data_IF_880075004777
#
_entry.id   IF_880075004777
#
_cell.length_a   1.000
_cell.length_b   1.000
_cell.length_c   1.000
_cell.angle_alpha   90.00
_cell.angle_beta   90.00
_cell.angle_gamma   90.00
#
_symmetry.space_group_name_H-M   'P 1'
#
loop_
_entity.id
_entity.type
_entity.pdbx_description
1 polymer ?
#
# COMPACT_ATOMS: atom_id res chain seq x y z
N UNK A 1 0.02 39.14 -28.17
CA UNK A 1 -0.60 39.07 -26.93
C UNK A 1 -1.33 37.95 -27.05
N UNK A 2 -0.05 36.53 -26.14
CA UNK A 2 -0.17 35.25 -26.20
C UNK A 2 -1.15 34.50 -24.94
N UNK A 3 -2.36 34.30 -24.85
CA UNK A 3 -3.41 33.93 -23.74
C UNK A 3 -2.57 32.36 -23.76
N UNK A 4 -1.45 32.23 -22.66
CA UNK A 4 -0.82 30.67 -21.94
C UNK A 4 -2.14 30.85 -21.36
N UNK A 5 -2.74 29.45 -21.72
CA UNK A 5 -3.79 28.40 -21.09
C UNK A 5 -2.41 27.34 -20.01
N UNK A 6 -2.60 28.20 -19.00
CA UNK A 6 -2.17 27.28 -17.64
C UNK A 6 -3.17 25.80 -17.79
N UNK A 7 -2.23 24.84 -18.33
CA UNK A 7 -3.52 23.32 -18.26
C UNK A 7 -3.58 23.02 -16.78
N UNK A 8 -4.54 22.67 -15.61
CA UNK A 8 -4.62 22.54 -14.17
C UNK A 8 -3.47 20.94 -14.57
N UNK A 9 -2.62 21.30 -12.91
CA UNK A 9 -1.03 20.21 -12.58
C UNK A 9 -1.86 19.32 -12.64
N UNK A 10 -1.10 17.67 -13.45
CA UNK A 10 -1.78 16.79 -13.77
C UNK A 10 -1.28 15.72 -12.17
N UNK A 11 -0.79 16.47 -11.30
CA UNK A 11 -1.19 16.03 -9.86
C UNK A 11 -1.94 15.68 -9.18
N UNK A 12 -2.76 17.31 -9.24
CA UNK A 12 -3.97 16.93 -8.42
C UNK A 12 -5.21 15.59 -8.59
N UNK A 13 -4.96 14.75 -9.58
CA UNK A 13 -5.69 13.11 -9.55
C UNK A 13 -5.19 11.90 -9.64
N UNK A 14 -4.02 11.95 -8.40
CA UNK A 14 -3.33 10.74 -8.46
C UNK A 14 -4.44 10.13 -7.19
N UNK A 15 -4.45 8.67 -7.73
CA UNK A 15 -4.94 7.62 -6.51
C UNK A 15 -4.59 8.09 -5.29
N UNK A 16 -3.68 7.86 -5.05
CA UNK A 16 -2.69 8.16 -3.87
C UNK A 16 -3.08 9.40 -3.23
N UNK A 17 -3.65 10.63 -4.05
CA UNK A 17 -4.04 12.08 -2.90
C UNK A 17 -5.35 11.52 -2.78
N UNK A 18 -6.06 10.77 -3.77
CA UNK A 18 -8.12 11.03 -3.64
C UNK A 18 -8.07 9.82 -2.18
N UNK A 19 -6.94 9.21 -2.16
CA UNK A 19 -6.84 8.24 -1.16
C UNK A 19 -6.42 8.65 0.39
N UNK A 20 -5.39 9.56 0.37
CA UNK A 20 -5.23 10.30 1.56
C UNK A 20 -5.95 11.40 2.03
N UNK A 21 -6.53 12.10 0.94
CA UNK A 21 -7.87 13.01 1.46
C UNK A 21 -8.50 12.55 2.35
N UNK A 22 -9.07 11.16 1.89
CA UNK A 22 -10.10 9.63 2.89
C UNK A 22 -9.70 9.28 3.77
N UNK A 23 -8.00 9.83 4.07
CA UNK A 23 -7.95 9.28 5.44
C UNK A 23 -7.63 10.66 6.57
N UNK A 24 -8.74 10.17 7.33
CA UNK A 24 -8.49 11.50 8.53
C UNK A 24 -7.40 10.62 9.45
N UNK A 25 -6.81 11.17 10.02
CA UNK A 25 -5.61 11.26 10.93
C UNK A 25 -5.77 9.67 11.48
N UNK A 26 -4.81 8.78 11.33
CA UNK A 26 -4.89 7.57 11.74
C UNK A 26 -5.10 7.89 13.46
N UNK A 27 -5.99 7.11 14.04
CA UNK A 27 -6.03 7.29 15.33
C UNK A 27 -4.78 6.60 15.95
N UNK A 28 -4.22 6.92 16.81
CA UNK A 28 -2.82 6.76 17.40
C UNK A 28 -2.91 5.02 18.15
N UNK A 29 -2.70 4.29 17.07
CA UNK A 29 -2.59 3.03 17.43
C UNK A 29 -1.36 2.92 18.92
N UNK A 30 -1.41 3.01 20.07
CA UNK A 30 -0.74 2.29 21.04
C UNK A 30 -0.62 0.76 20.87
N UNK A 31 0.77 0.34 20.31
CA UNK A 31 1.23 -1.02 20.16
C UNK A 31 2.36 -1.41 20.96
N UNK A 32 2.65 -2.50 21.43
CA UNK A 32 3.61 -2.98 21.91
C UNK A 32 4.63 -3.39 21.05
N UNK A 33 4.38 -3.36 19.36
CA UNK A 33 5.14 -3.11 18.15
C UNK A 33 5.64 -2.17 17.64
N UNK A 34 6.58 -1.95 16.67
CA UNK A 34 6.62 -0.63 15.82
C UNK A 34 5.86 -0.92 14.70
N UNK A 35 4.98 -0.29 14.44
CA UNK A 35 4.33 -0.16 13.33
C UNK A 35 4.76 0.46 12.60
N UNK A 36 5.24 -0.06 10.84
CA UNK A 36 5.58 1.12 9.90
C UNK A 36 4.54 1.65 9.35
N UNK A 37 4.97 2.63 8.76
CA UNK A 37 4.16 3.99 8.13
C UNK A 37 3.02 3.03 7.07
N UNK A 38 3.46 2.03 6.49
CA UNK A 38 2.83 1.27 5.84
C UNK A 38 1.39 0.48 6.39
N UNK A 39 1.85 -0.19 7.48
CA UNK A 39 0.92 -0.40 8.18
C UNK A 39 -0.28 -0.07 8.95
N UNK A 40 -0.15 0.99 9.10
CA UNK A 40 -0.73 3.04 9.74
C UNK A 40 -1.91 2.37 8.83
N UNK A 41 -1.17 3.19 7.49
CA UNK A 41 -2.00 3.60 6.54
C UNK A 41 -2.79 2.89 5.56
N UNK A 42 -2.29 1.48 5.58
CA UNK A 42 -3.35 0.28 5.52
C UNK A 42 -4.02 -0.15 6.15
N UNK A 43 -3.85 -0.01 7.64
CA UNK A 43 -4.81 -0.63 8.52
C UNK A 43 -6.01 0.35 8.69
N UNK A 44 -5.91 1.69 8.47
CA UNK A 44 -6.71 3.05 8.90
C UNK A 44 -7.18 2.89 7.18
N UNK A 45 -7.09 2.62 6.05
CA UNK A 45 -7.81 2.52 5.05
C UNK A 45 -8.77 1.61 5.19
N UNK A 46 -8.28 0.33 5.33
CA UNK A 46 -9.12 -1.35 5.35
C UNK A 46 -10.43 -0.75 6.84
N UNK A 47 -10.22 -0.01 7.82
CA UNK A 47 -11.01 0.46 8.51
C UNK A 47 -11.97 0.97 7.99
N UNK A 48 -11.62 2.70 7.34
CA UNK A 48 -12.44 3.51 6.96
C UNK A 48 -12.90 2.67 5.70
N UNK A 49 -12.99 2.19 4.47
CA UNK A 49 -13.94 1.30 4.25
C UNK A 49 -15.15 0.24 4.85
N UNK A 50 -14.46 -0.15 5.93
CA UNK A 50 -15.79 -0.94 6.35
C UNK A 50 -16.96 -0.31 7.07
N UNK A 51 -16.18 1.16 7.68
CA UNK A 51 -17.22 1.95 8.46
C UNK A 51 -18.12 2.44 6.92
N UNK A 52 -17.40 2.91 5.73
CA UNK A 52 -18.11 3.72 4.72
C UNK A 52 -17.69 3.27 3.62
N UNK A 53 -18.44 2.39 2.79
CA UNK A 53 -18.01 1.68 1.53
C UNK A 53 -18.16 2.57 0.54
N UNK A 54 -19.46 2.97 0.71
CA UNK A 54 -19.98 3.52 -0.16
C UNK A 54 -18.75 4.78 -0.84
N UNK A 55 -17.90 5.67 0.16
CA UNK A 55 -17.12 6.87 -0.17
C UNK A 55 -16.22 6.20 -0.90
N UNK A 56 -16.08 5.29 -1.19
CA UNK A 56 -14.77 4.64 -1.92
C UNK A 56 -15.23 3.96 -3.47
N UNK A 57 -16.49 4.07 -4.01
CA UNK A 57 -17.00 3.19 -5.35
C UNK A 57 -16.15 4.10 -6.15
N UNK A 58 -16.52 5.93 -6.01
CA UNK A 58 -16.28 6.62 -7.01
C UNK A 58 -14.46 6.83 -7.17
N UNK A 59 -14.03 5.90 -6.15
CA UNK A 59 -12.21 6.30 -6.65
C UNK A 59 -12.16 4.80 -7.42
N UNK A 60 -13.03 3.52 -7.22
CA UNK A 60 -13.13 2.30 -7.79
C UNK A 60 -13.04 2.85 -9.59
N UNK A 61 -14.04 3.58 -9.68
CA UNK A 61 -14.33 3.91 -10.98
C UNK A 61 -13.49 4.62 -11.21
N UNK A 62 -12.93 5.62 -10.58
CA UNK A 62 -11.95 6.60 -11.18
C UNK A 62 -10.42 6.18 -11.41
N UNK A 63 -9.89 4.83 -10.81
CA UNK A 63 -9.02 3.66 -10.66
C UNK A 63 -9.09 2.67 -12.03
N UNK A 64 -10.35 2.43 -12.64
CA UNK A 64 -10.84 1.98 -13.79
C UNK A 64 -10.16 2.16 -15.07
N UNK A 65 -9.68 3.76 -15.24
CA UNK A 65 -9.49 4.64 -16.13
C UNK A 65 -7.80 4.16 -16.27
N UNK A 66 -7.32 3.66 -15.42
CA UNK A 66 -5.81 3.13 -15.30
C UNK A 66 -5.67 1.96 -15.83
N UNK A 67 -6.74 1.12 -16.06
CA UNK A 67 -6.66 -0.24 -16.85
C UNK A 67 -6.29 -0.04 -18.26
N UNK A 68 -5.68 -0.31 -19.02
CA UNK A 68 -4.91 -0.37 -20.41
C UNK A 68 -4.85 -1.62 -20.68
N UNK A 69 -5.02 -2.43 -21.88
CA UNK A 69 -4.62 -3.16 -22.59
C UNK A 69 -3.47 -2.86 -23.99
N UNK A 70 -2.39 -3.87 -23.30
CA UNK A 70 -1.62 -3.66 -24.33
C UNK A 70 -1.09 -4.92 -24.49
N UNK A 71 -1.31 -5.42 -25.88
CA UNK A 71 -0.70 -6.51 -26.57
C UNK A 71 -1.64 -7.31 -25.96
N UNK A 72 -2.46 -7.63 -25.54
CA UNK A 72 -3.87 -8.31 -25.44
C UNK A 72 -3.47 -8.58 -23.46
N UNK A 73 -2.69 -7.92 -22.93
CA UNK A 73 -3.09 -7.96 -21.61
C UNK A 73 -3.36 -6.62 -21.01
N UNK A 74 -3.93 -7.49 -20.18
CA UNK A 74 -5.20 -5.84 -19.27
C UNK A 74 -3.90 -5.94 -18.34
N UNK A 75 -3.55 -4.44 -18.26
CA UNK A 75 -3.17 -3.69 -17.39
C UNK A 75 -3.09 -2.45 -15.98
N UNK A 76 -3.13 -2.51 -15.27
CA UNK A 76 -3.53 -1.24 -14.13
C UNK A 76 -2.43 -0.20 -14.49
N UNK A 77 -1.96 0.81 -15.13
CA UNK A 77 -0.84 1.65 -15.36
C UNK A 77 -0.87 3.08 -14.57
N UNK A 78 -1.09 3.09 -13.28
CA UNK A 78 -1.32 4.40 -12.82
C UNK A 78 -0.13 5.67 -12.87
N UNK A 79 1.05 4.79 -13.66
CA UNK A 79 2.46 5.59 -14.17
C UNK A 79 3.46 5.67 -13.07
N UNK A 80 3.12 5.49 -11.31
CA UNK A 80 3.78 4.95 -10.43
C UNK A 80 3.78 3.32 -10.43
N UNK A 81 2.99 2.28 -10.31
CA UNK A 81 3.06 1.02 -10.42
C UNK A 81 2.56 0.55 -11.71
N UNK A 82 2.89 -0.95 -12.33
CA UNK A 82 2.06 -1.15 -13.36
C UNK A 82 1.68 -2.83 -13.26
N UNK A 83 0.62 -3.37 -12.80
CA UNK A 83 0.12 -4.52 -12.35
C UNK A 83 -0.61 -5.74 -13.33
N UNK A 84 0.00 -6.61 -13.81
CA UNK A 84 -1.33 -7.53 -14.33
C UNK A 84 -2.23 -7.79 -13.86
N UNK A 85 -3.33 -7.56 -14.61
CA UNK A 85 -4.82 -8.13 -14.62
C UNK A 85 -5.00 -9.18 -15.41
N UNK A 86 -5.96 -9.84 -14.82
CA UNK A 86 -7.10 -11.24 -15.33
C UNK A 86 -8.18 -10.71 -16.00
N UNK A 87 -9.19 -10.03 -15.28
CA UNK A 87 -10.69 -9.55 -16.31
C UNK A 87 -10.61 -8.05 -16.29
N UNK A 88 -9.35 -7.55 -15.73
CA UNK A 88 -9.20 -5.72 -15.92
C UNK A 88 -10.41 -5.33 -15.41
N UNK A 89 -10.73 -4.32 -16.84
CA UNK A 89 -12.03 -3.13 -16.18
C UNK A 89 -13.12 -3.54 -15.31
N UNK A 90 -13.79 -4.89 -15.78
CA UNK A 90 -14.67 -5.97 -15.29
C UNK A 90 -14.54 -6.04 -13.50
N UNK A 91 -13.49 -6.15 -12.66
CA UNK A 91 -13.45 -6.39 -11.60
C UNK A 91 -13.15 -5.13 -11.09
N UNK A 92 -12.67 -4.01 -11.46
CA UNK A 92 -13.17 -3.01 -10.88
C UNK A 92 -14.96 -2.42 -10.81
N UNK A 93 -15.64 -2.28 -12.18
CA UNK A 93 -17.06 -2.41 -12.04
C UNK A 93 -17.35 -3.66 -10.97
N UNK A 94 -17.12 -4.60 -10.98
CA UNK A 94 -18.03 -5.49 -9.44
C UNK A 94 -17.24 -4.93 -8.94
N UNK A 95 -16.32 -4.60 -8.32
CA UNK A 95 -15.67 -4.21 -6.81
C UNK A 95 -17.27 -2.86 -7.06
N UNK A 96 -17.64 -1.79 -7.46
CA UNK A 96 -17.49 -1.04 -7.41
C UNK A 96 -19.43 -1.20 -6.99
N UNK A 97 -19.71 -2.09 -7.59
CA UNK A 97 -20.84 -2.66 -7.33
C UNK A 97 -21.24 -3.48 -5.90
N UNK A 98 -20.43 -3.64 -5.74
CA UNK A 98 -20.25 -4.99 -4.63
C UNK A 98 -20.33 -3.23 -3.48
N UNK A 99 -19.67 -2.57 -3.60
CA UNK A 99 -19.10 -1.47 -2.62
C UNK A 99 -20.91 -0.79 -2.76
N UNK A 100 -21.47 -0.41 -3.31
CA UNK A 100 -22.37 0.48 -3.27
C UNK A 100 -23.48 -1.04 -2.54
N UNK A 101 -23.78 -1.96 -2.65
CA UNK A 101 -24.71 -2.48 -1.78
C UNK A 101 -24.24 -3.46 -0.27
N UNK A 102 -22.65 -2.80 -0.25
CA UNK A 102 -22.25 -3.18 1.38
C UNK A 102 -22.88 -2.05 2.15
N UNK A 103 -23.32 -2.75 3.49
CA UNK A 103 -23.65 -2.02 4.47
C UNK A 103 -22.18 -1.64 5.56
N UNK A 104 -22.40 -0.30 6.18
CA UNK A 104 -21.07 -0.27 6.97
C UNK A 104 -21.04 -1.37 8.10
N UNK A 105 -20.14 -1.84 8.54
CA UNK A 105 -19.76 -2.24 9.60
C UNK A 105 -18.68 -2.07 10.38
N UNK A 106 -18.62 -2.75 11.53
CA UNK A 106 -17.60 -2.43 12.37
C UNK A 106 -16.18 -2.68 12.24
N UNK A 107 -14.99 -1.54 12.71
CA UNK A 107 -14.16 -1.79 12.65
C UNK A 107 -13.47 -2.98 13.00
N UNK A 108 -12.07 -3.12 12.12
CA UNK A 108 -11.19 -4.27 12.59
C UNK A 108 -10.05 -3.88 14.09
N UNK A 109 -10.37 -4.20 15.10
CA UNK A 109 -9.30 -4.21 16.24
C UNK A 109 -7.82 -4.73 15.53
N UNK A 110 -6.55 -4.05 15.96
CA UNK A 110 -5.10 -4.68 15.27
C UNK A 110 -4.79 -5.39 16.82
N UNK A 111 -4.37 -6.83 16.43
CA UNK A 111 -4.19 -8.08 16.95
C UNK A 111 -2.43 -8.44 16.58
N UNK A 112 -1.56 -7.72 17.65
CA UNK A 112 -0.31 -8.13 17.67
C UNK A 112 -0.42 -9.62 17.57
N UNK A 113 -1.20 -10.69 18.30
CA UNK A 113 -0.61 -12.00 18.87
C UNK A 113 -0.99 -12.94 17.44
N UNK A 114 -1.77 -11.93 16.34
CA UNK A 114 -1.96 -13.00 15.30
C UNK A 114 -0.95 -12.10 13.97
N UNK A 115 -0.24 -11.55 14.00
CA UNK A 115 0.88 -10.40 13.31
C UNK A 115 1.88 -11.66 13.21
N UNK A 116 1.92 -12.12 11.33
CA UNK A 116 3.29 -12.63 11.05
C UNK A 116 4.04 -12.17 10.57
N UNK A 117 5.40 -12.02 11.40
CA UNK A 117 6.67 -10.65 11.07
C UNK A 117 7.06 -11.04 9.62
N UNK A 118 7.12 -10.26 9.00
CA UNK A 118 8.24 -10.69 7.22
C UNK A 118 9.42 -10.59 7.34
N UNK A 119 10.13 -11.45 6.65
CA UNK A 119 11.36 -11.77 6.59
C UNK A 119 12.45 -10.42 6.45
N UNK A 120 13.19 -10.58 7.44
CA UNK A 120 14.14 -9.56 7.09
C UNK A 120 14.87 -9.08 6.03
N UNK A 121 15.39 -10.88 5.56
CA UNK A 121 16.29 -11.19 4.29
C UNK A 121 15.12 -11.46 3.17
N UNK A 122 16.10 -10.75 2.50
CA UNK A 122 15.43 -10.17 0.66
C UNK A 122 15.04 -11.76 0.03
N UNK A 123 16.33 -12.80 0.48
CA UNK A 123 15.87 -14.16 0.07
C UNK A 123 14.76 -14.80 0.10
N UNK A 124 14.33 -14.42 1.90
CA UNK A 124 13.25 -15.16 2.39
C UNK A 124 12.05 -14.64 2.24
N UNK A 125 12.33 -13.21 1.47
CA UNK A 125 10.44 -12.39 1.30
C UNK A 125 9.76 -13.04 -0.03
N UNK A 126 10.61 -13.75 -0.84
CA UNK A 126 9.87 -14.57 -2.01
C UNK A 126 9.59 -15.93 -1.61
N UNK A 127 10.20 -16.39 -0.33
CA UNK A 127 10.21 -18.31 -0.01
C UNK A 127 8.85 -18.10 0.56
N UNK A 128 7.93 -19.22 0.16
CA UNK A 128 6.05 -19.81 0.49
C UNK A 128 6.53 -19.82 1.82
N UNK A 129 7.34 -21.00 1.65
CA UNK A 129 7.53 -22.12 3.09
C UNK A 129 7.85 -21.32 4.21
N UNK A 130 8.23 -19.99 4.48
CA UNK A 130 8.53 -19.24 5.38
C UNK A 130 7.60 -18.85 5.88
N UNK A 131 6.55 -18.04 5.12
CA UNK A 131 5.22 -17.96 5.63
C UNK A 131 4.63 -19.15 6.00
N UNK A 132 4.26 -20.17 5.52
CA UNK A 132 3.33 -20.94 5.74
C UNK A 132 3.60 -21.52 6.96
N UNK A 133 4.74 -22.31 7.18
CA UNK A 133 5.78 -22.99 8.46
C UNK A 133 5.08 -21.42 9.66
N UNK A 134 5.59 -20.45 9.66
CA UNK A 134 4.84 -19.42 10.37
C UNK A 134 3.61 -19.20 11.26
N UNK A 135 2.67 -19.46 9.70
CA UNK A 135 1.40 -19.47 9.88
C UNK A 135 0.62 -20.51 10.36
N UNK A 136 1.09 -22.05 10.19
CA UNK A 136 0.84 -22.87 10.75
C UNK A 136 0.92 -22.82 12.52
N UNK A 137 2.32 -22.32 12.92
CA UNK A 137 2.44 -21.95 14.29
C UNK A 137 0.95 -21.02 15.06
N UNK A 138 1.37 -19.87 14.04
CA UNK A 138 0.24 -19.38 14.94
C UNK A 138 -1.38 -19.50 14.44
N UNK A 139 -1.46 -20.15 13.49
CA UNK A 139 -3.14 -20.32 13.11
C UNK A 139 -3.80 -21.58 14.69
N UNK A 140 -2.98 -22.09 14.95
CA UNK A 140 -3.42 -23.02 15.71
C UNK A 140 -4.06 -22.50 17.32
N UNK A 141 -2.77 -22.02 17.66
CA UNK A 141 -2.54 -21.26 18.96
C UNK A 141 -3.52 -20.00 18.89
N UNK A 142 -3.92 -19.00 17.86
CA UNK A 142 -4.58 -17.82 17.66
C UNK A 142 -5.77 -18.00 17.12
N UNK A 143 -6.34 -19.03 16.50
CA UNK A 143 -7.63 -19.37 15.50
C UNK A 143 -7.12 -18.20 14.09
N UNK A 144 -6.10 -18.16 13.76
CA UNK A 144 -6.31 -17.20 12.61
C UNK A 144 -7.81 -17.94 11.59
N UNK A 145 -8.44 -17.28 11.32
CA UNK A 145 -8.79 -18.18 9.75
C UNK A 145 -8.66 -17.99 8.64
N UNK A 146 -8.14 -16.51 8.65
CA UNK A 146 -7.93 -15.93 6.91
C UNK A 146 -6.85 -15.78 7.01
N UNK A 147 -6.14 -15.47 5.70
CA UNK A 147 -4.53 -14.90 5.36
C UNK A 147 -4.20 -14.37 4.35
N UNK A 148 -3.78 -13.58 4.06
CA UNK A 148 -3.27 -13.41 2.24
C UNK A 148 -1.89 -12.60 2.42
N UNK A 149 -0.92 -12.91 1.32
CA UNK A 149 0.27 -11.70 1.43
C UNK A 149 0.22 -10.86 0.09
N UNK A 150 0.53 -9.43 -0.05
CA UNK A 150 0.51 -8.61 -0.63
C UNK A 150 1.89 -8.35 -1.00
N UNK A 151 2.38 -7.54 -2.01
CA UNK A 151 4.07 -7.39 -2.92
C UNK A 151 3.94 -5.78 -3.37
N UNK A 152 2.87 -5.14 -2.98
CA UNK A 152 2.55 -3.15 -3.54
C UNK A 152 2.94 -3.06 -2.49
N UNK A 153 4.58 -2.13 -2.57
CA UNK A 153 4.34 -1.26 -1.45
C UNK A 153 3.68 -0.04 -1.09
N UNK A 154 2.87 0.72 -1.88
CA UNK A 154 2.42 1.92 -1.90
C UNK A 154 0.94 1.65 -1.29
N UNK A 155 0.41 1.97 -0.16
CA UNK A 155 -0.48 1.51 0.67
C UNK A 155 -1.67 1.22 -0.08
N UNK A 156 -2.27 2.72 -0.70
CA UNK A 156 -3.24 3.04 -1.32
C UNK A 156 -3.21 2.12 -2.72
N UNK A 157 -2.24 1.82 -3.24
CA UNK A 157 -2.56 1.11 -4.30
C UNK A 157 -2.45 -0.69 -3.89
N UNK A 158 -2.13 -0.31 -2.91
CA UNK A 158 -1.99 -2.23 -2.01
C UNK A 158 -3.63 -2.31 -1.90
N UNK A 159 -4.18 -1.46 -1.21
CA UNK A 159 -5.34 -1.58 -0.04
C UNK A 159 -6.37 -1.48 -1.76
N UNK A 160 -6.51 -0.83 -2.69
CA UNK A 160 -7.41 -0.41 -4.01
C UNK A 160 -7.24 -1.76 -4.70
N UNK A 161 -6.09 -2.39 -4.32
CA UNK A 161 -6.16 -3.80 -5.74
C UNK A 161 -6.39 -4.84 -4.64
N UNK A 162 -6.47 -4.87 -3.05
CA UNK A 162 -6.94 -6.02 -2.85
C UNK A 162 -8.25 -5.58 -2.64
N UNK A 163 -9.02 -4.90 -3.11
CA UNK A 163 -10.76 -4.34 -2.93
C UNK A 163 -10.93 -4.82 -4.10
N UNK A 164 -10.64 -4.79 -5.55
CA UNK A 164 -10.77 -4.80 -6.96
C UNK A 164 -10.28 -6.12 -6.53
N UNK A 165 -9.02 -7.13 -6.45
CA UNK A 165 -8.91 -8.48 -6.27
C UNK A 165 -9.16 -9.78 -7.30
N UNK A 166 -8.29 -8.87 -8.66
CA UNK A 166 -8.39 -9.45 -9.55
C UNK A 166 -7.32 -10.69 -9.79
N UNK A 167 -7.25 -11.57 -8.87
CA UNK A 167 -6.41 -12.72 -8.91
C UNK A 167 -6.73 -13.94 -9.95
N UNK A 168 -5.91 -14.60 -10.30
CA UNK A 168 -5.96 -15.39 -11.38
C UNK A 168 -6.99 -17.15 -10.55
N UNK A 169 -6.28 -17.10 -9.40
CA UNK A 169 -6.78 -18.37 -8.52
C UNK A 169 -8.03 -18.04 -7.60
N UNK A 170 -8.51 -17.26 -7.46
CA UNK A 170 -9.31 -17.17 -6.52
C UNK A 170 -9.71 -15.50 -6.47
N UNK A 171 -10.44 -15.23 -7.67
CA UNK A 171 -10.76 -13.57 -7.70
C UNK A 171 -11.85 -13.33 -6.47
N UNK A 172 -11.91 -11.81 -5.75
CA UNK A 172 -12.74 -11.32 -4.67
C UNK A 172 -12.25 -11.65 -3.23
N UNK A 173 -11.25 -12.79 -3.25
CA UNK A 173 -11.17 -13.44 -1.86
C UNK A 173 -10.56 -12.27 -0.58
N UNK A 174 -9.73 -11.51 -1.62
CA UNK A 174 -9.22 -10.91 -0.65
C UNK A 174 -10.09 -9.93 -0.10
N UNK A 175 -10.71 -9.59 -0.98
CA UNK A 175 -12.47 -8.11 -0.83
C UNK A 175 -13.13 -8.63 0.13
N UNK A 176 -13.43 -9.80 0.39
CA UNK A 176 -14.28 -11.17 0.98
C UNK A 176 -14.28 -10.97 2.25
N UNK A 177 -13.18 -11.35 2.11
CA UNK A 177 -12.37 -11.49 3.57
C UNK A 177 -11.71 -10.21 4.10
N UNK A 178 -11.76 -9.13 3.80
CA UNK A 178 -11.39 -7.50 4.55
C UNK A 178 -12.74 -7.14 5.07
N UNK A 179 -14.10 -7.64 3.65
CA UNK A 179 -15.54 -6.68 4.25
C UNK A 179 -16.16 -7.71 4.76
N UNK A 180 -15.16 -8.88 5.46
CA UNK A 180 -16.55 -9.92 5.91
C UNK A 180 -16.92 -9.36 7.39
N UNK A 181 -18.08 -9.34 8.08
CA UNK A 181 -18.35 -8.72 9.35
C UNK A 181 -18.19 -9.23 10.28
N UNK A 182 -17.81 -10.91 10.20
CA UNK A 182 -17.63 -12.03 11.14
C UNK A 182 -16.19 -11.78 11.30
N UNK A 183 -15.45 -11.19 10.86
CA UNK A 183 -13.90 -10.38 11.61
C UNK A 183 -13.86 -9.51 12.52
N UNK A 184 -13.11 -9.78 13.69
CA UNK A 184 -12.99 -8.84 14.28
C UNK A 184 -11.79 -8.05 14.39
N UNK A 185 -10.40 -8.72 14.23
CA UNK A 185 -9.16 -9.20 14.83
C UNK A 185 -8.42 -9.02 13.43
N UNK A 186 -7.55 -8.19 13.13
CA UNK A 186 -6.37 -8.29 12.07
C UNK A 186 -5.19 -8.12 12.76
N UNK A 187 -4.61 -8.54 11.93
CA UNK A 187 -2.65 -8.42 12.14
C UNK A 187 -2.10 -8.55 10.49
N UNK A 188 -1.11 -7.45 10.61
CA UNK A 188 -0.32 -6.64 9.68
C UNK A 188 1.23 -6.48 9.41
N UNK A 189 1.54 -7.01 8.89
CA UNK A 189 2.87 -6.77 8.65
C UNK A 189 3.38 -6.36 7.68
N UNK A 190 5.05 -5.57 7.48
CA UNK A 190 5.69 -5.30 6.13
C UNK A 190 7.04 -5.51 6.10
N UNK A 191 7.31 -5.84 4.97
CA UNK A 191 9.14 -5.65 5.25
C UNK A 191 9.06 -3.81 4.70
N UNK A 192 9.85 -3.41 6.19
CA UNK A 192 9.81 -1.82 6.77
C UNK A 192 11.16 -1.75 5.50
N UNK A 193 11.38 -0.92 4.36
CA UNK A 193 12.23 -0.49 3.87
C UNK A 193 12.81 0.99 4.00
N UNK A 194 12.01 1.31 5.27
CA UNK A 194 11.70 2.73 5.57
C UNK A 194 13.23 3.13 6.10
N UNK A 195 13.97 1.61 7.40
CA UNK A 195 14.84 2.04 8.02
C UNK A 195 16.28 2.33 7.43
N UNK A 196 16.34 2.71 6.35
CA UNK A 196 17.45 4.06 6.35
C UNK A 196 17.13 5.06 7.05
N UNK A 197 17.71 4.78 8.67
CA UNK A 197 17.81 5.61 9.37
C UNK A 197 18.63 6.67 8.48
N UNK A 198 17.82 8.13 8.74
CA UNK A 198 17.95 9.20 9.08
C UNK A 198 19.04 8.96 10.39
N UNK A 199 19.72 8.39 10.97
CA UNK A 199 20.78 9.02 12.39
C UNK A 199 20.88 10.23 12.05
N UNK A 200 20.16 11.05 12.66
CA UNK A 200 20.77 13.17 12.58
C UNK A 200 22.16 12.64 13.02
N UNK A 201 23.05 12.83 12.49
CA UNK A 201 23.88 12.55 12.92
C UNK A 201 24.45 13.73 13.63
N UNK A 202 24.34 14.00 14.88
CA UNK A 202 24.41 15.24 15.87
C UNK A 202 26.23 14.86 16.52
N UNK A 203 27.31 14.68 14.62
CA UNK A 203 28.35 15.28 15.20
C UNK A 203 28.53 16.44 15.07
N UNK A 204 28.52 17.87 16.04
CA UNK A 204 29.54 18.67 16.26
C UNK A 204 30.77 18.34 15.95
N UNK A 205 31.27 18.90 14.68
CA UNK A 205 32.79 19.26 15.28
C UNK A 205 33.06 20.21 14.57
N UNK A 206 33.90 21.08 15.44
CA UNK A 206 34.08 22.46 15.35
C UNK A 206 35.17 22.80 14.29
N UNK A 207 35.09 23.73 13.65
CA UNK A 207 36.40 24.39 13.00
C UNK A 207 37.30 23.62 12.22
N UNK A 208 37.67 23.88 10.83
CA UNK A 208 38.18 25.45 10.07
C UNK A 208 38.11 25.59 8.91
N UNK A 209 38.60 26.71 8.55
CA UNK A 209 38.12 27.68 7.68
C UNK A 209 38.68 26.72 5.94
N UNK A 210 38.51 27.05 5.05
CA UNK A 210 39.54 27.44 3.97
C UNK A 210 38.26 27.80 3.24
N UNK A 211 38.85 29.30 2.67
CA UNK A 211 38.20 29.62 1.33
C UNK A 211 38.62 28.75 -0.20
N UNK A 212 37.80 28.23 -0.35
CA UNK A 212 37.79 27.99 -2.11
C UNK A 212 36.70 28.57 -2.60
N UNK A 213 36.22 29.37 -3.51
CA UNK A 213 35.44 29.61 -4.69
C UNK A 213 35.21 28.61 -5.52
N UNK A 214 34.03 27.74 -5.65
CA UNK A 214 33.57 26.61 -6.27
C UNK A 214 32.12 27.23 -6.81
N UNK A 215 32.39 27.03 -8.28
CA UNK A 215 31.29 27.71 -9.06
C UNK A 215 30.07 26.83 -8.72
N UNK A 216 29.11 27.25 -8.21
CA UNK A 216 27.97 26.58 -8.37
C UNK A 216 27.33 26.16 -9.62
N UNK A 217 27.51 25.10 -9.86
CA UNK A 217 26.66 23.84 -10.97
C UNK A 217 25.34 23.84 -10.17
N UNK A 218 24.16 24.88 -10.89
CA UNK A 218 23.20 24.13 -10.51
C UNK A 218 22.46 22.58 -11.08
N UNK A 219 22.44 21.71 -9.85
CA UNK A 219 22.41 20.29 -10.01
C UNK A 219 20.67 20.29 -10.25
N UNK A 220 20.51 20.00 -11.50
CA UNK A 220 18.93 19.86 -11.71
C UNK A 220 18.60 18.61 -10.59
N UNK A 221 17.61 19.01 -9.48
CA UNK A 221 17.56 18.12 -8.48
C UNK A 221 16.56 16.66 -8.89
N UNK A 222 15.97 17.30 -9.57
CA UNK A 222 14.62 16.25 -10.54
C UNK A 222 14.84 14.93 -10.85
N UNK A 223 15.94 14.77 -11.48
CA UNK A 223 16.36 13.60 -12.17
C UNK A 223 17.13 12.78 -11.31
N UNK A 224 17.68 12.65 -9.35
CA UNK A 224 18.33 12.56 -8.77
C UNK A 224 17.06 11.97 -7.69
N UNK A 225 15.88 12.20 -8.00
CA UNK A 225 14.90 11.89 -6.89
C UNK A 225 14.51 10.79 -7.39
N UNK A 226 13.83 11.25 -8.89
CA UNK A 226 13.09 10.17 -9.75
C UNK A 226 13.89 8.87 -9.91
N UNK A 227 15.45 8.63 -9.55
CA UNK A 227 15.75 7.68 -9.85
C UNK A 227 16.40 7.28 -8.25
N UNK A 228 15.93 7.37 -7.30
CA UNK A 228 16.36 6.92 -5.78
C UNK A 228 14.63 6.63 -5.63
N UNK A 229 13.50 7.10 -6.15
CA UNK A 229 12.13 6.47 -6.01
C UNK A 229 12.09 4.99 -6.84
N UNK A 230 12.57 5.64 -8.14
CA UNK A 230 12.80 3.90 -8.73
C UNK A 230 13.32 2.63 -8.28
N UNK A 231 14.58 3.42 -7.23
CA UNK A 231 15.29 2.00 -7.21
C UNK A 231 14.61 1.77 -5.62
N UNK A 232 14.13 2.76 -4.86
CA UNK A 232 12.86 2.17 -3.76
C UNK A 232 12.27 1.18 -4.02
N UNK A 233 11.50 1.83 -5.18
CA UNK A 233 10.32 1.07 -5.79
C UNK A 233 10.63 -0.69 -6.19
N UNK A 234 11.89 -0.61 -6.38
CA UNK A 234 12.41 -2.32 -6.93
C UNK A 234 12.80 -3.08 -5.92
N UNK A 235 12.80 -2.75 -4.79
CA UNK A 235 13.54 -3.45 -4.00
C UNK A 235 12.18 -4.28 -3.39
N UNK A 236 12.92 -5.75 -3.02
CA UNK A 236 11.77 -6.60 -2.80
C UNK A 236 10.41 -6.10 -1.99
N UNK A 237 9.68 -6.71 -2.20
CA UNK A 237 8.55 -6.96 -0.79
C UNK A 237 7.39 -7.34 -0.13
N UNK A 238 6.72 -7.54 0.75
CA UNK A 238 6.01 -8.29 0.66
C UNK A 238 5.28 -7.31 2.45
N UNK A 239 3.79 -7.68 2.14
CA UNK A 239 2.97 -7.50 3.14
C UNK A 239 2.34 -8.85 3.67
N UNK A 240 2.13 -9.54 4.90
CA UNK A 240 1.41 -10.64 5.53
C UNK A 240 -0.04 -10.05 6.05
N UNK A 241 -0.92 -10.07 5.91
CA UNK A 241 -2.34 -10.03 6.54
C UNK A 241 -2.49 -11.50 6.82
N UNK A 242 -3.62 -11.49 8.02
CA UNK A 242 -4.02 -12.51 9.19
C UNK A 242 -5.29 -12.00 9.53
N UNK A 243 -6.62 -12.53 9.96
CA UNK A 243 -7.75 -12.19 10.03
C UNK A 243 -8.25 -13.55 11.56
N UNK A 244 -8.68 -12.89 12.37
CA UNK A 244 -9.76 -13.93 13.13
C UNK A 244 -10.87 -12.77 13.49
#
# INVERSE_FOLDING_TARGET
>A
MGCGCVGPSKDKYSIENIMNDKIQEPKEITLNFPITEYVQKVFSLINRIRLNPSEFVELIETAEKFVKEINGRKIFDNNTIKVALNEGKKMFQDCANYLKTLQPMEELSFCDDIVIECPKEEKNIKDINFFKEKLLEKKEKFGIEAYFKDSIKIPEISVLLMLVDDSAKNPRKKRETLLNPKFKFIGISSTDISNGTFAKDDNNNELNGNQNEEKTKIIDGSSNIDKMLKKELNKPFCAYFTLK
#
